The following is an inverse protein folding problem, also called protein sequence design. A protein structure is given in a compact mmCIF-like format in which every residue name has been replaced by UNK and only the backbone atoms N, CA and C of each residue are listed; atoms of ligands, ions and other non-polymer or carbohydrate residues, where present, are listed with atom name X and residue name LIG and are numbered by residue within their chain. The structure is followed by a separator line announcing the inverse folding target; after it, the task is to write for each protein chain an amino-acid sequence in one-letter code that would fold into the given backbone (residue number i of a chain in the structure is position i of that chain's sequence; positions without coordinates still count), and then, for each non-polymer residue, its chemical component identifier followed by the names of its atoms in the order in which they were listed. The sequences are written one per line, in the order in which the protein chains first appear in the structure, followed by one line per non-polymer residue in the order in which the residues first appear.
data_IF_018777734188
#
_entry.id   IF_018777734188
#
_cell.length_a   1.000
_cell.length_b   1.000
_cell.length_c   1.000
_cell.angle_alpha   90.00
_cell.angle_beta   90.00
_cell.angle_gamma   90.00
#
_symmetry.space_group_name_H-M   'P 1'
#
loop_
_entity.id
_entity.type
_entity.pdbx_description
1 polymer ?
#
# COMPACT_ATOMS: atom_id res chain seq x y z
N UNK A 1 34.46 6.51 50.80
CA UNK A 1 33.16 6.22 51.30
C UNK A 1 32.07 6.83 51.72
N UNK A 2 30.89 7.39 51.20
CA UNK A 2 29.69 8.56 52.07
C UNK A 2 30.59 9.41 52.72
N UNK A 3 30.51 10.99 52.06
CA UNK A 3 29.91 12.25 52.82
C UNK A 3 28.80 12.77 52.78
N UNK A 4 27.59 12.84 53.53
CA UNK A 4 26.11 13.19 53.66
C UNK A 4 26.66 14.67 53.12
N UNK A 5 25.60 15.52 52.28
CA UNK A 5 24.81 16.89 53.08
C UNK A 5 23.38 17.05 52.29
N UNK A 6 22.85 17.23 53.79
CA UNK A 6 21.65 17.34 54.12
C UNK A 6 21.25 18.77 53.51
N UNK A 7 19.93 19.26 52.54
CA UNK A 7 18.86 19.84 53.27
C UNK A 7 17.69 20.16 52.48
N UNK A 8 16.80 19.69 52.70
CA UNK A 8 15.16 20.43 52.66
C UNK A 8 15.40 21.52 52.30
N UNK A 9 15.02 22.11 51.54
CA UNK A 9 14.29 23.06 51.16
C UNK A 9 13.01 23.40 50.26
N UNK A 10 11.77 23.20 50.86
CA UNK A 10 10.74 23.20 50.51
C UNK A 10 10.01 24.48 50.53
N UNK A 11 10.34 25.30 49.51
CA UNK A 11 9.36 26.93 49.38
C UNK A 11 8.15 26.19 48.78
N UNK A 12 6.63 26.41 49.36
CA UNK A 12 5.56 26.65 49.45
C UNK A 12 5.05 27.66 48.39
N UNK A 13 4.21 27.34 47.62
CA UNK A 13 2.92 28.16 47.08
C UNK A 13 3.31 29.56 46.73
N UNK A 14 3.09 29.53 45.58
CA UNK A 14 2.88 30.59 44.60
C UNK A 14 2.33 30.85 43.50
N UNK A 15 0.96 30.13 43.11
CA UNK A 15 0.48 30.05 42.39
C UNK A 15 -0.56 31.63 41.49
N UNK A 16 0.54 32.96 41.70
CA UNK A 16 -0.06 33.82 41.06
C UNK A 16 -0.89 33.42 39.28
N UNK A 17 -2.07 33.18 39.21
CA UNK A 17 -2.51 33.51 37.97
C UNK A 17 -2.18 34.20 36.61
N UNK A 18 -1.57 33.80 35.97
CA UNK A 18 -1.23 34.57 34.47
C UNK A 18 -2.47 33.77 33.44
N UNK A 19 -2.91 34.47 33.12
CA UNK A 19 -4.63 34.15 32.29
C UNK A 19 -3.32 34.48 31.17
N UNK A 20 -2.71 33.27 30.41
CA UNK A 20 -1.87 33.54 29.27
C UNK A 20 -3.15 32.74 28.42
N UNK A 21 -3.41 32.97 27.44
CA UNK A 21 -4.57 32.57 26.23
C UNK A 21 -3.56 31.75 25.34
N UNK A 22 -3.71 30.14 25.49
CA UNK A 22 -3.06 29.09 24.46
C UNK A 22 -3.72 28.98 23.35
N UNK A 23 -3.40 29.97 22.92
CA UNK A 23 -3.55 29.23 21.21
C UNK A 23 -2.96 28.09 21.24
N UNK A 24 -4.27 27.27 20.63
CA UNK A 24 -3.71 25.54 19.83
C UNK A 24 -3.50 26.07 18.77
N UNK A 25 -2.26 26.31 18.45
CA UNK A 25 -1.81 26.14 16.96
C UNK A 25 -1.83 24.77 16.35
N UNK A 26 -3.50 24.56 15.59
CA UNK A 26 -4.02 23.19 15.11
C UNK A 26 -2.91 23.05 14.43
N UNK A 27 -2.43 21.67 13.98
CA UNK A 27 -1.54 21.10 13.29
C UNK A 27 -2.25 21.28 11.69
N UNK A 28 -1.88 21.68 11.13
CA UNK A 28 -2.03 21.99 9.66
C UNK A 28 -1.44 20.08 9.34
N UNK A 29 -2.22 19.72 8.93
CA UNK A 29 -1.27 18.08 8.03
C UNK A 29 -1.58 19.27 6.96
N UNK A 30 -0.12 19.20 6.59
CA UNK A 30 0.17 19.84 5.68
C UNK A 30 -0.46 18.48 4.25
N UNK A 31 -1.40 18.77 3.30
CA UNK A 31 -1.40 18.08 2.35
C UNK A 31 -0.77 17.74 1.24
N UNK A 32 0.23 16.96 2.00
CA UNK A 32 1.01 16.57 0.39
C UNK A 32 0.85 17.19 -0.97
N UNK A 33 1.82 17.83 -1.66
CA UNK A 33 1.58 18.29 -3.06
C UNK A 33 1.12 16.37 -3.59
N UNK A 34 -0.07 16.54 -4.46
CA UNK A 34 -0.51 15.31 -4.92
C UNK A 34 -0.20 15.95 -6.58
N UNK A 35 1.01 14.55 -7.26
CA UNK A 35 1.75 15.28 -8.31
C UNK A 35 1.04 15.89 -9.35
N UNK A 36 1.32 17.11 -10.06
CA UNK A 36 0.30 17.17 -11.05
C UNK A 36 0.10 16.09 -12.23
N UNK A 37 -1.29 16.16 -12.12
CA UNK A 37 -1.68 15.30 -13.22
C UNK A 37 -3.04 14.66 -13.10
N UNK A 38 -3.88 14.23 -13.26
CA UNK A 38 -5.13 13.43 -12.78
C UNK A 38 -5.45 12.24 -13.51
N UNK A 39 -3.78 11.85 -13.79
CA UNK A 39 -3.91 10.48 -14.64
C UNK A 39 -3.67 9.28 -13.56
N UNK A 40 -4.64 8.56 -13.65
CA UNK A 40 -4.88 7.37 -12.42
C UNK A 40 -3.81 6.33 -12.56
N UNK A 41 -2.98 5.90 -11.51
CA UNK A 41 -1.70 5.30 -11.72
C UNK A 41 -2.53 3.24 -12.01
N UNK A 42 -1.93 3.05 -12.91
CA UNK A 42 -1.94 2.01 -13.67
C UNK A 42 -1.24 0.17 -13.65
N UNK A 43 -1.27 -0.39 -14.28
CA UNK A 43 -0.28 -1.54 -13.84
C UNK A 43 0.53 -2.00 -14.77
N UNK A 44 0.26 -1.23 -15.99
CA UNK A 44 0.98 -1.55 -17.28
C UNK A 44 2.03 -0.06 -17.36
N UNK A 45 1.65 0.83 -16.89
CA UNK A 45 2.38 2.43 -17.48
C UNK A 45 3.00 2.48 -16.28
N UNK A 46 2.88 2.27 -14.83
CA UNK A 46 3.62 2.52 -13.68
C UNK A 46 3.70 1.92 -12.93
N UNK A 47 3.42 0.58 -12.56
CA UNK A 47 3.96 -0.83 -11.74
C UNK A 47 4.47 -1.77 -12.22
N UNK A 48 4.43 -2.46 -13.88
CA UNK A 48 5.24 -3.34 -14.44
C UNK A 48 6.21 -2.88 -14.34
N UNK A 49 6.83 -1.70 -14.74
CA UNK A 49 8.54 -1.28 -15.63
C UNK A 49 9.27 -1.29 -13.83
N UNK A 50 8.71 -1.17 -12.69
CA UNK A 50 8.87 -0.94 -11.31
C UNK A 50 8.94 -2.63 -10.96
N UNK A 51 8.35 -3.49 -10.80
CA UNK A 51 8.28 -4.84 -11.13
C UNK A 51 9.11 -5.55 -11.39
N UNK A 52 9.20 -5.59 -12.75
CA UNK A 52 10.51 -5.93 -14.34
C UNK A 52 12.02 -5.22 -14.04
N UNK A 53 12.13 -4.30 -13.33
CA UNK A 53 13.38 -3.73 -13.01
C UNK A 53 13.84 -4.36 -11.67
N UNK A 54 13.16 -4.09 -10.36
CA UNK A 54 13.48 -4.49 -9.34
C UNK A 54 13.11 -5.71 -8.55
N UNK A 55 12.43 -6.63 -9.34
CA UNK A 55 11.41 -7.68 -8.76
C UNK A 55 11.95 -8.95 -9.71
N UNK A 56 11.62 -9.06 -10.76
CA UNK A 56 11.12 -9.83 -11.29
C UNK A 56 12.37 -10.62 -11.26
N UNK A 57 13.92 -10.53 -11.44
CA UNK A 57 15.11 -10.89 -11.21
C UNK A 57 15.42 -12.18 -9.99
N UNK A 58 14.25 -11.98 -8.84
CA UNK A 58 14.34 -13.11 -8.10
C UNK A 58 12.89 -13.66 -8.04
N UNK A 59 11.71 -12.96 -8.81
CA UNK A 59 10.62 -13.42 -8.66
C UNK A 59 9.73 -13.89 -10.23
N UNK A 60 10.63 -14.78 -10.22
CA UNK A 60 10.49 -15.39 -11.90
C UNK A 60 10.63 -17.05 -11.42
N UNK A 61 10.09 -17.89 -12.03
CA UNK A 61 9.92 -19.26 -11.87
C UNK A 61 11.63 -19.70 -12.13
N UNK A 62 11.54 -20.59 -10.72
CA UNK A 62 13.07 -21.59 -10.55
C UNK A 62 13.92 -20.32 -10.13
N UNK A 63 13.76 -19.54 -9.42
CA UNK A 63 14.91 -18.20 -9.04
C UNK A 63 14.53 -18.15 -7.36
N UNK A 64 15.24 -17.71 -7.01
CA UNK A 64 15.21 -17.32 -5.23
C UNK A 64 14.00 -17.17 -4.84
N UNK A 65 13.06 -16.18 -5.23
CA UNK A 65 11.76 -15.56 -5.04
C UNK A 65 10.87 -16.60 -5.35
N UNK A 66 9.42 -17.01 -4.17
CA UNK A 66 9.21 -18.00 -3.87
C UNK A 66 7.75 -17.99 -4.45
N UNK A 67 7.33 -17.21 -5.28
CA UNK A 67 6.51 -17.03 -6.64
C UNK A 67 6.69 -15.79 -7.57
N UNK A 68 5.97 -16.09 -8.81
CA UNK A 68 6.35 -15.07 -9.69
C UNK A 68 6.07 -13.80 -9.60
N UNK A 69 6.31 -12.95 -10.17
CA UNK A 69 5.62 -11.65 -9.98
C UNK A 69 5.59 -10.72 -11.94
N UNK A 70 5.59 -11.76 -12.67
CA UNK A 70 5.35 -11.61 -14.11
C UNK A 70 4.32 -11.01 -15.13
N UNK A 71 3.35 -11.45 -14.57
CA UNK A 71 1.86 -10.34 -14.73
C UNK A 71 0.80 -10.16 -14.09
N UNK A 72 -0.14 -9.72 -14.15
CA UNK A 72 -0.68 -8.49 -13.53
C UNK A 72 -1.46 -9.40 -12.12
N UNK A 73 -1.46 -10.57 -13.14
CA UNK A 73 -2.40 -11.40 -11.67
C UNK A 73 -1.87 -12.36 -10.28
N UNK A 74 -0.79 -12.16 -10.75
CA UNK A 74 0.51 -12.85 -9.73
C UNK A 74 0.64 -10.97 -8.64
N UNK A 75 1.17 -9.90 -8.99
CA UNK A 75 0.96 -8.96 -8.55
C UNK A 75 -0.42 -8.71 -8.08
N UNK A 76 -1.52 -8.70 -8.99
CA UNK A 76 -2.74 -8.23 -8.31
C UNK A 76 -3.03 -9.66 -6.74
N UNK A 77 -2.94 -10.51 -6.97
CA UNK A 77 -2.73 -11.67 -5.52
C UNK A 77 -2.18 -11.22 -4.44
N UNK A 78 -1.14 -10.77 -4.80
CA UNK A 78 0.18 -10.26 -3.53
C UNK A 78 0.36 -8.46 -3.54
N UNK A 79 -0.69 -7.76 -3.95
CA UNK A 79 -0.66 -6.34 -3.99
C UNK A 79 -0.30 -5.63 -2.78
N UNK A 80 -1.33 -5.90 -1.51
CA UNK A 80 -0.68 -5.62 -0.48
C UNK A 80 0.15 -6.31 0.69
N UNK A 81 0.38 -6.95 0.09
CA UNK A 81 1.76 -7.88 0.91
C UNK A 81 2.90 -6.51 0.19
N UNK A 82 2.90 -6.88 -1.75
CA UNK A 82 3.74 -6.18 -1.95
C UNK A 82 4.07 -4.52 -1.22
N UNK A 83 3.21 -3.73 -0.96
CA UNK A 83 2.91 -2.18 -0.56
C UNK A 83 3.32 -2.32 0.93
N UNK A 84 3.82 -3.73 1.43
CA UNK A 84 3.90 -3.54 2.97
C UNK A 84 5.55 -4.27 3.26
N UNK A 85 6.02 -5.03 2.19
CA UNK A 85 7.06 -5.14 2.67
C UNK A 85 8.12 -3.97 1.41
N UNK A 86 7.33 -3.17 0.52
CA UNK A 86 8.43 -2.05 -0.15
C UNK A 86 8.25 -1.19 0.91
N UNK A 87 7.21 -0.03 1.57
CA UNK A 87 7.32 0.47 2.19
C UNK A 87 7.76 0.47 3.76
N UNK A 88 8.14 -1.55 4.20
CA UNK A 88 9.10 -1.48 4.97
C UNK A 88 10.75 -1.20 4.78
N UNK A 89 10.79 -0.64 3.33
CA UNK A 89 11.99 -1.38 2.91
C UNK A 89 12.88 -2.59 3.08
N UNK A 90 12.18 -3.91 3.08
CA UNK A 90 12.48 -5.06 3.04
C UNK A 90 12.42 -5.74 1.58
N UNK A 91 12.15 -5.09 0.74
CA UNK A 91 12.08 -5.47 -0.53
C UNK A 91 11.96 -4.55 -1.52
N UNK A 92 12.71 -4.48 -2.36
CA UNK A 92 13.81 -5.46 -2.35
C UNK A 92 14.85 -5.44 -1.87
N UNK A 93 15.60 -6.76 -1.58
CA UNK A 93 16.93 -6.78 -0.64
C UNK A 93 18.14 -5.98 -0.99
N UNK A 94 18.35 -4.99 -0.22
CA UNK A 94 19.35 -3.82 -0.73
C UNK A 94 20.37 -3.68 0.97
N UNK A 95 21.59 -4.39 1.02
CA UNK A 95 22.09 -3.88 2.20
C UNK A 95 22.93 -2.71 2.31
N UNK A 96 23.49 -1.78 1.31
CA UNK A 96 23.89 -0.46 1.66
C UNK A 96 22.94 0.39 1.81
N UNK A 97 23.12 1.43 2.91
CA UNK A 97 22.77 2.68 3.28
C UNK A 97 22.57 3.34 2.44
N UNK A 98 21.08 4.31 2.35
CA UNK A 98 21.66 5.48 1.49
C UNK A 98 22.78 6.43 1.70
N UNK A 99 22.94 6.43 0.55
CA UNK A 99 24.48 7.50 0.63
C UNK A 99 24.08 8.58 -0.63
N UNK A 100 25.03 9.36 -1.08
CA UNK A 100 25.16 10.65 -2.14
C UNK A 100 25.26 9.98 -3.21
N UNK A 101 26.51 9.07 -3.30
CA UNK A 101 26.69 8.79 -5.02
C UNK A 101 26.10 6.97 -5.10
N UNK A 102 25.67 6.98 -5.92
CA UNK A 102 24.37 5.83 -6.69
C UNK A 102 25.06 4.78 -7.14
N UNK A 103 25.18 3.35 -6.55
CA UNK A 103 25.48 2.59 -7.38
C UNK A 103 24.79 1.99 -8.75
N UNK A 104 26.01 1.68 -9.76
CA UNK A 104 25.32 1.29 -11.06
C UNK A 104 24.03 0.36 -11.03
N UNK A 105 24.05 -0.82 -10.15
CA UNK A 105 22.92 -1.65 -10.17
C UNK A 105 22.57 -1.63 -8.51
N UNK A 106 21.75 -0.48 -8.25
CA UNK A 106 21.07 0.00 -6.99
C UNK A 106 20.27 -0.69 -6.81
N UNK A 107 19.71 -1.19 -6.61
CA UNK A 107 18.53 -2.22 -6.52
C UNK A 107 17.77 -1.44 -4.87
N UNK A 108 17.47 -0.22 -5.27
CA UNK A 108 16.13 0.52 -4.06
C UNK A 108 15.34 1.04 -4.73
N UNK A 109 14.27 0.70 -4.40
CA UNK A 109 13.06 1.93 -4.65
C UNK A 109 13.31 3.38 -3.83
N UNK A 110 13.20 4.01 -4.65
CA UNK A 110 12.74 5.59 -4.23
C UNK A 110 11.36 5.69 -3.78
N UNK A 111 11.95 6.94 -2.87
CA UNK A 111 10.00 6.81 -2.37
C UNK A 111 9.35 7.70 -3.09
N UNK A 112 8.94 7.86 -4.38
CA UNK A 112 8.19 8.16 -4.94
C UNK A 112 7.95 6.86 -6.19
N UNK A 113 9.05 5.79 -6.11
CA UNK A 113 8.51 4.49 -7.04
C UNK A 113 7.34 4.10 -5.56
N UNK A 114 7.81 4.04 -3.98
CA UNK A 114 7.10 3.14 -3.31
C UNK A 114 5.82 4.20 -3.18
N UNK A 115 5.82 5.59 -3.33
CA UNK A 115 4.26 5.87 -3.15
C UNK A 115 3.60 5.02 -4.67
N UNK A 116 3.67 5.09 -5.57
CA UNK A 116 3.23 4.92 -6.60
C UNK A 116 2.72 3.04 -6.13
N UNK A 117 3.32 2.13 -6.08
CA UNK A 117 2.92 1.16 -5.42
C UNK A 117 1.83 1.83 -4.40
N UNK A 118 2.15 1.77 -3.33
CA UNK A 118 1.22 2.38 -2.60
C UNK A 118 -0.45 2.80 -2.74
N UNK A 119 -0.26 4.03 -3.96
CA UNK A 119 -1.69 4.65 -4.54
C UNK A 119 -2.13 3.27 -5.44
N UNK A 120 -1.55 2.92 -6.23
CA UNK A 120 -2.06 0.95 -7.40
C UNK A 120 -2.93 0.69 -6.49
N UNK A 121 -2.07 -0.33 -5.05
CA UNK A 121 -3.03 -0.78 -4.02
C UNK A 121 -3.93 -0.33 -3.70
N UNK A 122 -4.18 0.77 -3.14
CA UNK A 122 -4.80 1.47 -2.28
C UNK A 122 -6.31 1.95 -3.21
N UNK A 123 -5.97 2.37 -4.53
CA UNK A 123 -7.04 2.78 -5.30
C UNK A 123 -7.60 0.93 -5.79
N UNK A 124 -7.16 -0.24 -5.85
CA UNK A 124 -7.69 -1.60 -5.96
C UNK A 124 -8.66 -1.64 -4.28
N UNK A 125 -8.23 -1.17 -3.31
CA UNK A 125 -8.94 -2.06 -2.50
C UNK A 125 -10.31 -0.76 -1.87
N UNK A 126 -10.25 0.31 -2.58
CA UNK A 126 -11.69 1.05 -2.52
C UNK A 126 -12.26 0.64 -3.83
N UNK A 127 -13.18 -0.54 -3.28
CA UNK A 127 -14.62 -1.32 -3.67
C UNK A 127 -14.41 -1.08 -5.39
N UNK A 128 -14.18 -2.40 -5.92
CA UNK A 128 -14.74 -2.81 -6.94
C UNK A 128 -15.71 -4.00 -6.84
N UNK A 129 -17.00 -3.72 -7.48
CA UNK A 129 -17.98 -4.29 -6.90
C UNK A 129 -17.82 -6.23 -7.36
N UNK A 130 -17.89 -7.20 -6.51
CA UNK A 130 -17.80 -8.40 -6.90
C UNK A 130 -18.23 -8.80 -8.55
N UNK A 131 -17.07 -9.04 -8.86
CA UNK A 131 -17.54 -9.64 -10.18
C UNK A 131 -17.98 -10.69 -10.08
N UNK A 132 -19.13 -10.87 -9.58
CA UNK A 132 -19.66 -12.34 -10.19
C UNK A 132 -19.66 -12.56 -11.92
N UNK A 133 -19.49 -13.64 -12.13
CA UNK A 133 -19.73 -14.06 -13.61
C UNK A 133 -21.27 -14.24 -13.79
N UNK A 134 -21.74 -13.47 -14.65
CA UNK A 134 -23.60 -13.81 -14.47
C UNK A 134 -23.73 -14.83 -14.37
N UNK A 135 -25.06 -15.99 -13.51
CA UNK A 135 -25.39 -17.25 -12.97
C UNK A 135 -25.53 -17.69 -15.08
N UNK A 136 -24.71 -18.77 -15.38
CA UNK A 136 -25.62 -19.53 -16.34
C UNK A 136 -26.61 -19.91 -16.44
N UNK A 137 -27.57 -19.25 -16.74
CA UNK A 137 -28.97 -19.99 -16.24
C UNK A 137 -29.03 -21.21 -16.08
N UNK A 138 -29.14 -21.67 -14.45
CA UNK A 138 -30.27 -22.55 -14.93
C UNK A 138 -31.76 -21.89 -14.33
N UNK A 139 -32.18 -22.67 -15.68
CA UNK A 139 -33.95 -22.43 -15.55
C UNK A 139 -33.68 -23.69 -15.13
N UNK A 140 -34.74 -22.93 -13.68
CA UNK A 140 -35.78 -24.14 -13.15
C UNK A 140 -37.29 -24.01 -13.57
N UNK A 141 -38.18 -24.77 -13.87
CA UNK A 141 -39.54 -24.68 -13.79
C UNK A 141 -40.43 -24.23 -14.77
N UNK A 142 -40.93 -25.40 -15.23
CA UNK A 142 -42.22 -25.28 -16.50
C UNK A 142 -43.82 -25.06 -16.41
N UNK A 143 -43.95 -24.87 -17.43
CA UNK A 143 -45.61 -25.52 -17.28
C UNK A 143 -46.16 -26.24 -18.45
N UNK A 144 -46.78 -27.00 -18.59
CA UNK A 144 -47.81 -27.67 -19.06
C UNK A 144 -48.54 -26.75 -20.07
N UNK A 145 -48.95 -26.75 -21.40
CA UNK A 145 -49.52 -26.56 -22.74
C UNK A 145 -49.69 -27.49 -23.75
N UNK A 146 -51.20 -28.56 -22.96
CA UNK A 146 -52.16 -28.90 -24.12
C UNK A 146 -51.29 -29.41 -25.63
N UNK A 147 -51.50 -30.45 -25.77
CA UNK A 147 -52.06 -31.10 -27.10
C UNK A 147 -52.19 -30.23 -28.06
N UNK A 148 -51.78 -30.50 -28.99
CA UNK A 148 -52.53 -30.79 -31.09
C UNK A 148 -51.35 -32.01 -31.90
N UNK A 149 -52.52 -33.13 -31.87
CA UNK A 149 -52.51 -33.86 -32.35
C UNK A 149 -53.39 -33.41 -33.23
N UNK A 150 -52.82 -32.92 -35.00
CA UNK A 150 -53.39 -33.47 -35.81
C UNK A 150 -52.64 -32.84 -37.21
N UNK A 151 -52.11 -33.81 -37.96
CA UNK A 151 -52.37 -33.72 -39.82
C UNK A 151 -51.35 -32.81 -40.67
N UNK A 152 -50.55 -33.21 -40.89
CA UNK A 152 -50.87 -33.73 -42.64
C UNK A 152 -49.87 -35.02 -43.17
#
# INVERSE_FOLDING_TARGET
MTLSCRSVVACLLGFSSIAGAVLAQQGGATAQPSPPGGQQVTFNRDIAPILFHYCAACHHTGEAGPFPLLTYADAKARARQIAAVTSKRFMPPWLPAPQELKFADELRLSDGQIAVIQEWVERRSRAQPPIFPPPRNSSPGGSLVSRIKLSK
#
